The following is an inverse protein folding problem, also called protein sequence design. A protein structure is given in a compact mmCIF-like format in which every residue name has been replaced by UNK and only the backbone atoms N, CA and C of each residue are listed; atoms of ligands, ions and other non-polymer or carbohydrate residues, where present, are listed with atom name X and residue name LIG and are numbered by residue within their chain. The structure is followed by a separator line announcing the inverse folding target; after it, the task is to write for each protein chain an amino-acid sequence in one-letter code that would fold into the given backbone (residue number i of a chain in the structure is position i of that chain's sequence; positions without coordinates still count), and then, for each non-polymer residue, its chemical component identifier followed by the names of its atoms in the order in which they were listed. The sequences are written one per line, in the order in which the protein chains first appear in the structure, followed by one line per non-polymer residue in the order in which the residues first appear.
data_IF_512962823130
#
_entry.id   IF_512962823130
#
_cell.length_a   1.000
_cell.length_b   1.000
_cell.length_c   1.000
_cell.angle_alpha   90.00
_cell.angle_beta   90.00
_cell.angle_gamma   90.00
#
_symmetry.space_group_name_H-M   'P 1'
#
loop_
_entity.id
_entity.type
_entity.pdbx_description
1 polymer ?
#
# COMPACT_ATOMS: atom_id res chain seq x y z
N UNK A 1 -14.46 -3.21 -9.57
CA UNK A 1 -15.26 -3.93 -8.65
C UNK A 1 -16.08 -3.55 -7.66
N UNK A 2 -17.52 -4.50 -6.63
CA UNK A 2 -18.14 -4.10 -6.59
C UNK A 2 -18.56 -3.43 -5.19
N UNK A 3 -16.96 -3.61 -4.32
CA UNK A 3 -16.96 -3.61 -2.70
C UNK A 3 -15.54 -2.58 -2.49
N UNK A 4 -14.86 -1.37 -3.94
CA UNK A 4 -13.75 -0.51 -3.24
C UNK A 4 -14.63 0.48 -2.58
N UNK A 5 -13.41 0.97 -1.39
CA UNK A 5 -14.21 2.14 -0.36
C UNK A 5 -13.43 3.53 -1.25
N UNK A 6 -13.74 4.46 -0.91
CA UNK A 6 -13.90 5.74 -0.97
C UNK A 6 -13.80 6.74 0.11
N UNK A 7 -12.43 7.33 0.07
CA UNK A 7 -12.59 8.23 1.65
C UNK A 7 -13.16 9.30 1.73
N UNK A 8 -14.03 8.62 3.08
CA UNK A 8 -15.61 9.53 3.17
C UNK A 8 -16.60 9.18 2.43
N UNK A 9 -16.69 8.26 2.05
CA UNK A 9 -17.85 8.01 0.99
C UNK A 9 -17.98 9.17 -0.18
N UNK A 10 -16.98 10.51 -0.05
CA UNK A 10 -17.01 11.07 -1.21
C UNK A 10 -16.23 11.13 -2.61
N UNK A 11 -16.37 11.26 -3.46
CA UNK A 11 -15.81 10.83 -4.77
C UNK A 11 -14.29 11.62 -5.05
N UNK A 12 -14.35 12.52 -4.55
CA UNK A 12 -12.67 13.08 -3.94
C UNK A 12 -12.36 12.46 -3.60
N UNK A 13 -12.82 11.90 -2.66
CA UNK A 13 -11.32 10.43 -1.37
C UNK A 13 -11.22 9.72 -2.51
N UNK A 14 -11.29 9.14 -3.44
CA UNK A 14 -11.14 8.38 -4.36
C UNK A 14 -10.10 9.09 -5.44
N UNK A 15 -10.34 10.11 -5.86
CA UNK A 15 -9.10 10.82 -7.01
C UNK A 15 -7.76 11.50 -6.06
N UNK A 16 -8.22 11.85 -4.74
CA UNK A 16 -6.92 11.87 -4.26
C UNK A 16 -6.27 10.98 -3.57
N UNK A 17 -6.67 9.88 -2.41
CA UNK A 17 -5.97 9.23 -1.90
C UNK A 17 -6.50 7.33 -2.47
N UNK A 18 -6.50 7.61 -3.60
CA UNK A 18 -7.16 6.29 -4.27
C UNK A 18 -7.93 5.35 -3.68
N UNK A 19 -8.44 3.88 -4.07
CA UNK A 19 -9.53 2.92 -3.79
C UNK A 19 -8.62 2.35 -2.44
N UNK A 20 -9.25 1.54 -1.62
CA UNK A 20 -9.10 0.67 -0.91
C UNK A 20 -9.91 -0.54 -0.95
N UNK A 21 -9.21 -1.48 -0.81
CA UNK A 21 -9.43 -3.10 -1.27
C UNK A 21 -9.40 -4.21 -0.25
N UNK A 22 -9.74 -4.96 -0.31
CA UNK A 22 -9.58 -6.02 0.76
C UNK A 22 -8.36 -7.32 0.21
N UNK A 23 -7.53 -7.83 0.45
CA UNK A 23 -6.84 -8.42 0.20
C UNK A 23 -7.28 -9.69 -1.47
N UNK A 24 -8.14 -10.03 -1.79
CA UNK A 24 -8.80 -10.64 -2.93
C UNK A 24 -8.49 -9.72 -4.03
N UNK A 25 -9.76 -8.88 -3.42
CA UNK A 25 -10.13 -7.65 -4.50
C UNK A 25 -8.62 -7.21 -4.67
N UNK A 26 -7.37 -6.78 -4.44
CA UNK A 26 -6.18 -6.38 -4.07
C UNK A 26 -5.49 -7.37 -5.41
N UNK A 27 -5.24 -8.39 -5.18
CA UNK A 27 -4.77 -8.89 -6.48
C UNK A 27 -5.64 -9.09 -7.81
N UNK A 28 -6.97 -8.30 -8.05
CA UNK A 28 -7.02 -8.63 -8.91
C UNK A 28 -7.68 -6.39 -9.42
N UNK A 29 -6.80 -5.73 -8.79
CA UNK A 29 -7.29 -4.70 -9.10
C UNK A 29 -7.02 -4.07 -9.66
N UNK A 30 -5.56 -4.49 -10.22
CA UNK A 30 -4.20 -4.02 -11.03
C UNK A 30 -4.79 -4.00 -12.71
N UNK A 31 -4.56 -3.13 -13.24
CA UNK A 31 -4.99 -3.10 -14.90
C UNK A 31 -4.31 -4.18 -15.43
N UNK A 32 -4.67 -4.84 -16.77
CA UNK A 32 -4.28 -5.72 -17.69
C UNK A 32 -2.59 -5.28 -17.93
N UNK A 33 -1.68 -6.37 -17.31
CA UNK A 33 -0.32 -5.99 -17.78
C UNK A 33 0.23 -5.69 -16.29
N UNK A 34 -0.51 -5.48 -15.29
CA UNK A 34 -0.03 -5.24 -14.31
C UNK A 34 -0.02 -6.18 -13.13
N UNK A 35 -0.06 -6.12 -11.88
CA UNK A 35 0.13 -7.08 -10.43
C UNK A 35 0.33 -6.39 -9.24
N UNK A 36 -0.09 -6.73 -8.61
CA UNK A 36 0.02 -6.51 -7.25
C UNK A 36 1.19 -6.94 -6.98
N UNK A 37 2.18 -6.22 -6.34
CA UNK A 37 3.56 -6.73 -5.93
C UNK A 37 4.00 -7.31 -4.63
N UNK A 38 4.71 -8.51 -4.90
CA UNK A 38 5.12 -9.29 -3.64
C UNK A 38 6.13 -8.89 -2.90
N UNK A 39 6.09 -9.77 -1.85
CA UNK A 39 7.07 -9.02 -1.29
C UNK A 39 8.43 -8.94 -0.94
N UNK A 40 9.01 -10.06 -1.68
CA UNK A 40 10.28 -9.94 -2.28
C UNK A 40 10.27 -8.77 -3.34
N UNK A 41 9.43 -8.53 -4.18
CA UNK A 41 9.53 -7.08 -4.84
C UNK A 41 9.73 -6.15 -4.19
N UNK A 42 9.18 -5.76 -3.22
CA UNK A 42 9.10 -4.33 -1.83
C UNK A 42 10.35 -4.31 -1.33
N UNK A 43 10.50 -5.72 -1.05
CA UNK A 43 12.29 -5.89 -0.03
C UNK A 43 13.35 -5.44 -1.16
N UNK A 44 13.12 -5.93 -2.36
CA UNK A 44 14.67 -5.27 -3.31
C UNK A 44 14.22 -3.72 -4.11
N UNK A 45 13.06 -3.36 -3.70
CA UNK A 45 12.91 -1.69 -4.08
C UNK A 45 13.58 -1.41 -2.75
N UNK A 46 12.87 -1.55 -1.53
CA UNK A 46 13.36 -0.83 -0.30
C UNK A 46 15.27 -1.07 0.01
N UNK A 47 15.68 -2.01 -0.46
CA UNK A 47 16.99 -2.32 -0.58
C UNK A 47 17.77 -0.99 -1.50
N UNK A 48 17.09 -1.25 -2.62
CA UNK A 48 17.66 0.13 -3.79
C UNK A 48 17.38 1.39 -3.48
N UNK A 49 16.69 1.63 -2.68
CA UNK A 49 16.48 2.95 -1.60
C UNK A 49 17.14 3.54 -0.83
N UNK A 50 18.08 2.10 -0.10
CA UNK A 50 19.18 2.58 0.95
C UNK A 50 18.21 1.92 2.22
N UNK A 51 17.79 0.68 2.49
CA UNK A 51 16.87 -0.04 3.19
C UNK A 51 15.82 1.02 4.01
N UNK A 52 15.03 0.12 4.99
CA UNK A 52 14.14 0.06 5.77
C UNK A 52 14.18 1.35 6.57
N UNK A 53 15.47 1.79 7.18
CA UNK A 53 15.91 2.53 7.91
C UNK A 53 16.01 4.37 6.83
N UNK A 54 15.92 4.27 5.47
CA UNK A 54 16.14 5.54 4.80
C UNK A 54 14.68 5.61 3.62
N UNK A 55 14.74 4.19 3.35
CA UNK A 55 13.85 4.53 1.75
C UNK A 55 12.24 5.42 2.02
N UNK A 56 11.86 5.48 3.06
CA UNK A 56 10.60 5.81 3.12
C UNK A 56 10.47 7.44 2.84
N UNK A 57 11.42 8.78 2.93
CA UNK A 57 11.11 9.22 2.04
C UNK A 57 11.26 9.37 0.56
N UNK A 58 11.75 7.93 0.03
CA UNK A 58 12.20 8.24 -1.73
C UNK A 58 10.03 7.62 -1.91
N UNK A 59 10.23 6.67 -0.93
CA UNK A 59 8.33 6.15 -1.47
C UNK A 59 7.33 7.16 -0.95
N UNK A 60 7.30 8.28 -0.90
CA UNK A 60 6.29 9.12 0.22
C UNK A 60 6.49 10.38 -1.06
N UNK A 61 8.04 10.84 -1.03
CA UNK A 61 7.98 12.26 -1.89
C UNK A 61 8.93 12.14 -3.54
N UNK A 62 9.29 11.03 -4.10
CA UNK A 62 10.07 11.22 -4.76
C UNK A 62 9.20 10.77 -6.22
N UNK A 63 8.76 11.69 -7.03
CA UNK A 63 7.54 11.99 -7.79
C UNK A 63 7.76 10.89 -9.20
N UNK A 64 9.53 11.04 -9.01
CA UNK A 64 10.22 9.56 -10.34
C UNK A 64 10.07 8.58 -10.13
N UNK A 65 9.78 7.94 -8.71
CA UNK A 65 9.65 6.49 -8.46
C UNK A 65 8.13 5.65 -9.04
N UNK A 66 7.38 7.10 -9.18
CA UNK A 66 5.92 6.38 -9.62
C UNK A 66 5.20 5.62 -8.65
N UNK A 67 5.16 5.43 -7.26
CA UNK A 67 4.55 4.85 -6.09
C UNK A 67 4.10 6.42 -5.50
N UNK A 68 4.64 7.41 -5.29
CA UNK A 68 3.66 8.62 -4.33
C UNK A 68 3.05 8.28 -3.22
N UNK A 69 3.60 7.54 -2.31
CA UNK A 69 2.84 6.77 -0.77
C UNK A 69 2.26 7.65 -0.63
N UNK A 70 0.80 7.76 -0.55
CA UNK A 70 0.47 9.38 -0.12
C UNK A 70 -0.41 8.74 1.62
N UNK A 71 0.20 9.54 2.99
CA UNK A 71 -0.60 9.26 3.88
C UNK A 71 -2.06 9.26 3.62
N UNK A 72 -3.00 8.18 4.34
CA UNK A 72 -4.10 8.48 4.60
C UNK A 72 -4.65 8.14 5.69
N UNK A 73 -6.08 7.33 5.76
CA UNK A 73 -6.79 7.27 6.88
C UNK A 73 -6.30 5.85 7.37
N UNK A 74 -5.91 5.32 8.04
CA UNK A 74 -5.28 3.70 7.80
C UNK A 74 -6.95 3.30 8.93
N UNK A 75 -7.37 2.40 7.83
CA UNK A 75 -8.66 1.83 8.61
C UNK A 75 -8.39 1.12 9.72
N UNK A 76 -9.10 1.03 11.01
CA UNK A 76 -9.16 0.39 11.87
C UNK A 76 -10.51 -0.59 11.40
N UNK A 77 -10.28 -2.10 12.71
CA UNK A 77 -11.32 -3.07 12.22
C UNK A 77 -13.12 -2.41 12.36
N UNK A 78 -13.03 -1.84 12.55
CA UNK A 78 -14.45 -1.02 12.98
C UNK A 78 -14.94 0.24 11.88
N UNK A 79 -14.27 0.80 11.06
CA UNK A 79 -14.12 1.97 10.59
C UNK A 79 -13.70 3.12 11.46
N UNK A 80 -13.47 2.99 12.20
CA UNK A 80 -13.05 4.50 13.26
C UNK A 80 -11.35 4.28 12.54
N UNK A 81 -11.56 5.70 11.57
CA UNK A 81 -10.41 6.61 11.06
C UNK A 81 -9.65 7.12 12.66
N UNK A 82 -8.35 7.01 12.52
CA UNK A 82 -7.29 7.07 13.84
C UNK A 82 -6.83 8.82 13.59
N UNK A 83 -5.46 9.33 13.37
CA UNK A 83 -5.65 11.06 13.23
C UNK A 83 -5.32 10.99 11.86
N UNK A 84 -6.14 11.73 10.84
CA UNK A 84 -5.79 12.38 9.39
C UNK A 84 -4.61 12.26 9.11
N UNK A 85 -4.11 11.69 8.23
CA UNK A 85 -3.14 11.90 7.32
C UNK A 85 -1.68 11.49 7.68
N UNK A 86 -1.82 10.05 8.69
CA UNK A 86 -0.75 10.01 9.69
C UNK A 86 -0.10 8.67 9.13
N UNK A 87 0.25 7.28 8.37
CA UNK A 87 0.01 6.03 7.99
C UNK A 87 -0.10 5.94 6.46
N UNK A 88 0.32 5.46 5.94
CA UNK A 88 -0.48 4.51 4.57
C UNK A 88 -0.17 3.08 4.86
N UNK A 89 -0.42 2.30 3.90
CA UNK A 89 -0.39 0.59 4.26
C UNK A 89 -0.39 0.49 2.85
N UNK A 90 -0.07 -0.70 2.40
CA UNK A 90 0.03 -1.09 0.92
C UNK A 90 0.45 -2.78 0.98
N UNK A 91 -1.03 -3.32 0.30
CA UNK A 91 -0.80 -4.74 0.50
C UNK A 91 0.56 -5.40 -0.48
N UNK A 92 0.27 -6.44 -0.25
CA UNK A 92 1.80 -7.27 -1.61
C UNK A 92 0.89 -8.35 -2.06
N UNK A 93 1.05 -8.88 -2.89
CA UNK A 93 0.75 -10.56 -3.52
C UNK A 93 0.70 -11.23 -2.42
N UNK A 94 1.95 -11.47 -1.36
CA UNK A 94 2.54 -12.53 -0.57
C UNK A 94 1.18 -13.07 0.17
N UNK A 95 0.57 -13.88 0.35
CA UNK A 95 -0.05 -14.76 1.64
C UNK A 95 0.74 -14.92 2.64
N UNK A 96 0.57 -14.92 3.98
CA UNK A 96 1.32 -15.88 5.20
C UNK A 96 0.44 -16.61 5.37
N UNK A 97 -1.15 -16.71 5.14
CA UNK A 97 -1.51 -18.13 5.37
C UNK A 97 -2.68 -17.94 5.20
N UNK A 98 -3.94 -18.68 5.34
CA UNK A 98 -5.38 -18.81 4.76
C UNK A 98 -6.12 -17.24 4.86
N UNK A 99 -5.74 -17.06 6.33
CA UNK A 99 -6.64 -15.62 6.89
C UNK A 99 -5.90 -14.03 6.81
N UNK A 100 -4.54 -14.15 6.12
CA UNK A 100 -3.67 -12.99 6.27
C UNK A 100 -2.64 -13.03 4.89
N UNK A 101 -2.12 -11.47 5.04
CA UNK A 101 -1.22 -11.28 4.09
C UNK A 101 -0.11 -10.42 4.49
N UNK A 102 0.99 -10.20 3.52
CA UNK A 102 2.05 -9.30 3.88
C UNK A 102 1.49 -7.82 3.39
N UNK A 103 2.24 -6.90 4.17
CA UNK A 103 1.86 -5.25 4.41
C UNK A 103 3.10 -4.84 4.59
N UNK A 104 3.38 -3.36 3.77
CA UNK A 104 4.08 -2.65 3.85
C UNK A 104 3.58 -1.32 4.56
N UNK A 105 4.01 -0.64 5.43
CA UNK A 105 2.99 0.99 5.60
C UNK A 105 4.59 1.91 6.13
N UNK A 106 4.24 2.58 6.20
CA UNK A 106 5.48 4.26 6.57
C UNK A 106 4.11 4.92 7.30
N UNK A 107 4.97 5.41 8.42
CA UNK A 107 3.81 6.30 9.65
C UNK A 107 4.56 8.01 9.36
N UNK A 108 4.06 8.74 9.25
CA UNK A 108 4.19 10.07 8.60
C UNK A 108 5.41 10.78 9.99
N UNK A 109 5.54 10.71 11.41
CA UNK A 109 6.16 10.73 12.43
C UNK A 109 7.33 10.21 12.44
N UNK A 110 7.21 8.65 11.78
CA UNK A 110 8.33 8.21 11.65
C UNK A 110 9.09 7.84 10.84
N UNK A 111 8.89 8.86 9.79
CA UNK A 111 10.11 8.99 8.98
C UNK A 111 11.21 9.36 8.83
N UNK A 112 12.23 8.58 8.28
CA UNK A 112 12.16 7.79 7.39
C UNK A 112 11.98 6.18 6.49
N UNK A 113 11.77 5.62 7.62
CA UNK A 113 11.44 4.54 8.33
C UNK A 113 9.86 3.70 7.35
N UNK A 114 10.61 2.58 7.17
CA UNK A 114 9.54 1.73 6.21
C UNK A 114 9.14 0.57 7.09
N UNK A 115 8.25 0.41 7.72
CA UNK A 115 7.77 -0.90 8.57
C UNK A 115 6.93 -2.05 7.63
N UNK A 116 7.21 -3.11 8.07
CA UNK A 116 6.57 -4.27 7.33
C UNK A 116 5.60 -5.14 8.70
N UNK A 117 4.76 -5.76 8.41
CA UNK A 117 3.59 -6.85 9.23
C UNK A 117 2.52 -7.26 8.23
N UNK A 118 1.80 -7.64 8.93
CA UNK A 118 0.54 -8.57 8.25
C UNK A 118 -0.60 -8.55 8.69
N UNK A 119 -1.52 -8.66 7.79
CA UNK A 119 -3.31 -7.79 8.53
C UNK A 119 -3.95 -9.08 7.92
N UNK A 120 -4.87 -9.12 8.23
CA UNK A 120 -6.57 -9.94 7.65
C UNK A 120 -6.38 -9.06 6.82
N UNK A 121 -6.34 -10.74 5.39
CA UNK A 121 -7.04 -9.98 4.52
C UNK A 121 -8.52 -9.22 3.96
N UNK A 122 -9.49 -9.28 5.04
CA UNK A 122 -10.50 -8.86 4.98
C UNK A 122 -10.55 -7.39 5.59
N UNK A 123 -9.34 -6.57 5.80
CA UNK A 123 -8.83 -5.33 6.00
C UNK A 123 -8.78 -4.69 4.77
N UNK A 124 -9.35 -3.02 4.31
CA UNK A 124 -9.30 -2.12 3.29
C UNK A 124 -8.10 -1.70 2.91
N UNK A 125 -6.89 -1.89 2.37
CA UNK A 125 -5.79 -1.26 2.42
C UNK A 125 -5.42 -0.46 0.67
N UNK A 126 -4.33 -0.19 0.80
CA UNK A 126 -4.52 0.44 -0.63
C UNK A 126 -3.18 -0.22 -0.93
N UNK A 127 -3.82 -0.49 -2.92
CA UNK A 127 -2.88 -0.96 -3.74
C UNK A 127 -2.34 -0.23 -4.22
N UNK A 128 -1.10 -0.71 -5.23
CA UNK A 128 0.30 0.16 -6.14
C UNK A 128 0.58 -1.12 -7.17
N UNK A 129 0.39 -0.85 -7.90
CA UNK A 129 0.74 -2.21 -9.17
C UNK A 129 2.04 -2.12 -9.28
N UNK A 130 2.80 -3.44 -10.21
CA UNK A 130 4.02 -3.25 -10.62
C UNK A 130 3.76 -4.06 -11.98
N UNK A 131 4.30 -3.91 -13.18
CA UNK A 131 4.62 -4.65 -14.49
C UNK A 131 5.55 -5.17 -14.52
N UNK A 132 6.01 -5.95 -15.39
CA UNK A 132 6.76 -6.81 -15.88
C UNK A 132 8.15 -6.06 -16.53
N UNK A 133 8.46 -5.29 -15.43
CA UNK A 133 9.76 -4.28 -16.33
C UNK A 133 10.53 -3.48 -15.34
N UNK A 134 11.13 -4.62 -14.70
CA UNK A 134 12.84 -4.07 -14.27
C UNK A 134 13.30 -4.84 -15.80
N UNK A 135 14.00 -4.45 -17.10
CA UNK A 135 15.21 -4.85 -17.51
C UNK A 135 16.14 -4.60 -16.98
N UNK A 136 17.30 -5.72 -16.98
CA UNK A 136 18.76 -6.15 -16.86
C UNK A 136 18.88 -4.61 -16.93
#
# INVERSE_FOLDING_TARGET
TKDSWCYKNKDYGCSEFGRLYDWDDALTACPDGWRLPTKEEWERLIEQLGGEKKAGYALVYDRGLGINAQFGYPPNINGRFGVEESQTNFWTATSLNDDTAWTYYMIKNKLPLVLYGYMSKKYNLSCRCVTESIPN
#
